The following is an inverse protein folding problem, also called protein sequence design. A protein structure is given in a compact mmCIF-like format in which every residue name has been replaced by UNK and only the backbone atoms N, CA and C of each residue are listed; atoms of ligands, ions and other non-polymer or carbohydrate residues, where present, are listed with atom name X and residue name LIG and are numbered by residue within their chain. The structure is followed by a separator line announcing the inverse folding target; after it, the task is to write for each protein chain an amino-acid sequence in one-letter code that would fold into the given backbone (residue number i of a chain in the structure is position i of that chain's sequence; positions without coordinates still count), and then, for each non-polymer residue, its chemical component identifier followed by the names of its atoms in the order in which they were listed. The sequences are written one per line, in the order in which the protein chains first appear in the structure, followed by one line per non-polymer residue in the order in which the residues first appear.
data_IF_018090968198
#
_entry.id   IF_018090968198
#
_cell.length_a   1.000
_cell.length_b   1.000
_cell.length_c   1.000
_cell.angle_alpha   90.00
_cell.angle_beta   90.00
_cell.angle_gamma   90.00
#
_symmetry.space_group_name_H-M   'P 1'
#
loop_
_entity.id
_entity.type
_entity.pdbx_description
1 polymer ?
#
# COMPACT_ATOMS: atom_id res chain seq x y z
N UNK A 1 20.19 20.23 9.95
CA UNK A 1 19.58 20.85 9.00
C UNK A 1 19.38 19.30 7.62
N UNK A 2 20.11 18.76 7.12
CA UNK A 2 19.87 18.21 5.98
C UNK A 2 19.38 16.61 6.92
N UNK A 3 20.04 15.86 8.11
CA UNK A 3 19.39 14.92 8.50
C UNK A 3 18.12 14.77 9.02
N UNK A 4 17.69 16.13 9.35
CA UNK A 4 16.10 16.77 9.81
C UNK A 4 15.16 16.52 9.14
N UNK A 5 15.52 16.63 7.95
CA UNK A 5 14.62 16.72 6.53
C UNK A 5 14.88 15.47 5.86
N UNK A 6 15.56 14.24 6.29
CA UNK A 6 15.60 13.26 5.67
C UNK A 6 14.90 12.38 6.48
N UNK A 7 14.83 12.66 7.63
CA UNK A 7 13.83 12.19 8.75
C UNK A 7 12.53 12.27 8.65
N UNK A 8 12.43 13.47 8.28
CA UNK A 8 10.93 14.20 8.25
C UNK A 8 10.70 13.33 7.05
N UNK A 9 11.06 13.69 5.72
CA UNK A 9 10.64 12.80 4.47
C UNK A 9 10.40 11.39 4.53
N UNK A 10 11.22 10.68 5.55
CA UNK A 10 10.81 8.96 5.71
C UNK A 10 9.61 9.09 6.46
N UNK A 11 9.30 9.90 7.74
CA UNK A 11 7.98 10.06 8.42
C UNK A 11 6.62 10.11 7.68
N UNK A 12 6.94 11.21 6.40
CA UNK A 12 5.73 11.40 5.82
C UNK A 12 5.38 10.64 4.09
N UNK A 13 6.47 9.79 4.16
CA UNK A 13 6.43 8.68 3.06
C UNK A 13 5.53 7.24 4.24
N UNK A 14 5.93 6.88 5.22
CA UNK A 14 5.57 6.37 5.95
C UNK A 14 3.69 6.51 6.44
N UNK A 15 3.81 7.82 6.68
CA UNK A 15 2.37 8.29 6.85
C UNK A 15 1.17 7.99 5.63
N UNK A 16 1.99 8.83 4.52
CA UNK A 16 1.02 8.66 3.20
C UNK A 16 0.82 6.60 2.90
N UNK A 17 1.67 5.67 2.82
CA UNK A 17 1.91 4.53 2.93
C UNK A 17 0.78 3.88 3.61
N UNK A 18 0.26 4.35 5.31
CA UNK A 18 -0.43 3.41 6.02
C UNK A 18 -1.86 3.86 6.15
N UNK A 19 -1.87 5.71 5.34
CA UNK A 19 -3.05 6.24 4.74
C UNK A 19 -3.52 5.13 4.08
N UNK A 20 -2.92 4.98 2.88
CA UNK A 20 -2.78 4.37 1.59
C UNK A 20 -3.33 2.95 1.71
N UNK A 21 -2.97 1.99 3.07
CA UNK A 21 -3.15 0.81 3.19
C UNK A 21 -4.53 0.38 4.11
N UNK A 22 -4.95 1.80 4.54
CA UNK A 22 -6.39 1.63 5.47
C UNK A 22 -7.42 2.39 4.61
N UNK A 23 -6.92 3.26 3.70
CA UNK A 23 -7.80 3.50 2.69
C UNK A 23 -8.21 2.16 1.93
N UNK A 24 -7.44 0.87 1.30
CA UNK A 24 -8.04 -0.18 0.78
C UNK A 24 -8.22 -0.70 1.04
N UNK A 25 -8.11 -0.91 2.84
CA UNK A 25 -9.19 -1.73 3.61
C UNK A 25 -10.15 -1.57 3.78
N UNK A 26 -10.22 -0.39 4.31
CA UNK A 26 -11.66 -0.05 4.24
C UNK A 26 -12.74 -0.08 2.60
N UNK A 27 -12.06 0.11 1.87
CA UNK A 27 -12.71 -0.28 0.40
C UNK A 27 -13.15 -1.46 0.03
N UNK A 28 -12.29 -2.54 0.21
CA UNK A 28 -12.17 -4.33 0.48
C UNK A 28 -13.42 -4.24 1.35
N UNK A 29 -13.36 -3.93 2.74
CA UNK A 29 -14.28 -4.27 3.67
C UNK A 29 -16.14 -4.21 3.41
N UNK A 30 -16.02 -2.61 2.46
CA UNK A 30 -17.13 -2.20 1.78
C UNK A 30 -17.65 -2.84 1.06
N UNK A 31 -16.70 -3.31 -0.31
CA UNK A 31 -17.32 -4.93 -1.33
C UNK A 31 -17.69 -5.73 -0.98
N UNK A 32 -16.71 -6.64 0.52
CA UNK A 32 -17.29 -7.55 0.90
C UNK A 32 -18.74 -7.51 1.38
N UNK A 33 -18.77 -6.35 2.30
CA UNK A 33 -19.84 -6.22 2.78
C UNK A 33 -21.29 -6.11 1.82
N UNK A 34 -21.34 -5.39 0.70
CA UNK A 34 -21.84 -5.36 -0.19
C UNK A 34 -22.19 -6.75 -0.78
N UNK A 35 -21.29 -7.68 -1.12
CA UNK A 35 -21.00 -9.40 -1.76
C UNK A 35 -21.90 -9.97 -0.70
N UNK A 36 -21.63 -9.88 0.84
CA UNK A 36 -22.83 -10.58 1.17
C UNK A 36 -23.97 -10.40 1.38
N UNK A 37 -24.28 -8.98 1.63
CA UNK A 37 -25.57 -8.18 1.30
C UNK A 37 -26.41 -9.07 0.27
N UNK A 38 -25.74 -8.50 -1.32
CA UNK A 38 -26.51 -8.97 -2.41
C UNK A 38 -26.49 -10.89 -2.16
N UNK A 39 -25.41 -12.16 -1.98
CA UNK A 39 -25.86 -12.95 -1.33
C UNK A 39 -26.92 -13.05 -0.22
N UNK A 40 -26.76 -12.57 0.16
CA UNK A 40 -28.28 -12.66 1.17
C UNK A 40 -29.41 -12.54 1.19
N UNK A 41 -29.48 -11.41 0.20
CA UNK A 41 -31.05 -11.28 -0.62
C UNK A 41 -31.07 -11.97 -1.58
N UNK A 42 -30.33 -12.88 -2.40
CA UNK A 42 -30.51 -13.89 -3.36
C UNK A 42 -31.38 -15.06 -2.70
N UNK A 43 -30.14 -15.58 -1.67
CA UNK A 43 -30.75 -16.55 -0.40
C UNK A 43 -32.40 -16.61 -0.40
N UNK A 44 -32.65 -15.74 0.69
CA UNK A 44 -33.85 -15.05 1.35
C UNK A 44 -35.11 -15.39 -0.23
N UNK A 45 -34.58 -14.86 -1.68
CA UNK A 45 -35.43 -14.63 -2.38
C UNK A 45 -35.43 -15.58 -3.36
N UNK A 46 -34.54 -16.89 -3.16
CA UNK A 46 -35.12 -18.46 -3.50
C UNK A 46 -35.80 -18.58 -2.56
N UNK A 47 -35.76 -19.02 -1.24
CA UNK A 47 -36.31 -19.37 0.44
C UNK A 47 -37.96 -19.12 -0.17
N UNK A 48 -37.99 -18.15 -0.59
CA UNK A 48 -39.50 -17.23 -0.81
C UNK A 48 -39.53 -18.34 -2.16
N UNK A 49 -38.97 -18.31 -3.05
CA UNK A 49 -39.64 -19.06 -3.84
C UNK A 49 -39.78 -20.50 -4.24
N UNK A 50 -39.47 -21.29 -3.20
CA UNK A 50 -39.45 -22.13 -2.90
C UNK A 50 -40.78 -22.85 -2.21
N UNK A 51 -40.98 -21.97 -0.81
CA UNK A 51 -41.81 -21.68 -0.52
C UNK A 51 -43.36 -21.48 -1.37
N UNK A 52 -43.24 -21.00 -2.65
CA UNK A 52 -44.34 -20.44 -3.26
C UNK A 52 -44.79 -21.96 -3.89
N UNK A 53 -43.80 -22.94 -4.13
CA UNK A 53 -43.99 -24.29 -5.34
C UNK A 53 -44.88 -25.16 -4.32
N UNK A 54 -44.33 -25.07 -3.10
CA UNK A 54 -45.47 -25.82 -1.80
C UNK A 54 -46.20 -25.48 -1.70
N UNK A 55 -46.25 -23.91 -1.39
CA UNK A 55 -47.88 -23.36 -0.98
C UNK A 55 -48.62 -23.79 -2.41
N UNK A 56 -48.21 -23.59 -3.52
CA UNK A 56 -49.21 -24.05 -4.71
C UNK A 56 -50.37 -24.67 -4.50
N UNK A 57 -50.48 -26.11 -3.44
CA UNK A 57 -51.34 -27.04 -2.94
C UNK A 57 -52.46 -26.20 -1.91
N UNK A 58 -52.51 -24.84 -1.39
CA UNK A 58 -53.51 -24.61 -0.52
C UNK A 58 -53.51 -23.07 -0.96
N UNK A 59 -54.59 -22.26 -2.16
CA UNK A 59 -54.78 -21.09 -2.60
C UNK A 59 -54.76 -20.06 -1.51
N UNK A 60 -53.99 -19.59 -0.92
CA UNK A 60 -54.19 -18.50 -0.35
C UNK A 60 -53.72 -17.35 -1.16
N UNK A 61 -54.21 -16.76 -2.28
CA UNK A 61 -53.70 -15.70 -3.17
C UNK A 61 -53.17 -14.56 -2.39
N UNK A 62 -53.70 -14.33 -1.84
CA UNK A 62 -53.19 -12.82 -0.51
C UNK A 62 -51.86 -12.69 -0.41
N UNK A 63 -51.60 -13.91 0.54
CA UNK A 63 -49.98 -14.31 0.88
C UNK A 63 -48.95 -14.58 -0.37
N UNK A 64 -49.64 -15.58 -1.05
CA UNK A 64 -48.95 -15.64 -2.82
C UNK A 64 -48.51 -14.36 -3.37
N UNK A 65 -49.41 -12.74 -3.50
CA UNK A 65 -48.71 -11.90 -3.82
C UNK A 65 -48.21 -11.32 -2.63
N UNK A 66 -48.18 -11.31 -1.60
CA UNK A 66 -47.57 -10.25 -0.65
C UNK A 66 -45.80 -11.19 -0.54
N UNK A 67 -45.22 -12.60 -1.00
CA UNK A 67 -44.46 -13.07 -1.04
C UNK A 67 -43.92 -12.88 -2.42
N UNK A 68 -44.69 -12.29 -3.38
CA UNK A 68 -43.95 -12.05 -4.78
C UNK A 68 -42.85 -10.59 -4.70
N UNK A 69 -44.18 -9.88 -4.14
CA UNK A 69 -43.32 -8.26 -3.91
C UNK A 69 -41.84 -8.50 -3.13
N UNK A 70 -42.12 -8.87 -1.66
CA UNK A 70 -40.80 -9.28 -1.19
C UNK A 70 -39.53 -9.53 -1.89
N UNK A 71 -39.99 -10.90 -3.02
CA UNK A 71 -38.85 -11.57 -3.31
C UNK A 71 -38.47 -10.36 -4.71
N UNK A 72 -39.38 -10.03 -5.63
CA UNK A 72 -39.35 -8.91 -6.34
C UNK A 72 -38.23 -7.38 -5.46
N UNK A 73 -38.86 -6.97 -4.09
CA UNK A 73 -37.77 -5.92 -3.36
C UNK A 73 -36.40 -6.82 -3.38
N UNK A 74 -36.33 -7.86 -2.83
CA UNK A 74 -34.93 -8.34 -2.65
C UNK A 74 -33.89 -8.46 -4.10
N UNK A 75 -34.47 -9.20 -4.78
CA UNK A 75 -34.02 -8.64 -6.17
C UNK A 75 -33.45 -7.80 -6.56
N UNK A 76 -34.26 -7.04 -6.09
CA UNK A 76 -33.80 -5.50 -7.30
C UNK A 76 -33.01 -4.87 -5.79
N UNK A 77 -32.89 -4.92 -4.79
CA UNK A 77 -31.68 -4.55 -3.54
C UNK A 77 -30.70 -5.32 -4.08
N UNK A 78 -30.71 -6.78 -4.60
CA UNK A 78 -29.46 -7.48 -5.10
C UNK A 78 -28.96 -6.73 -5.94
N UNK A 79 -30.00 -6.51 -6.80
CA UNK A 79 -28.96 -5.91 -8.59
C UNK A 79 -28.35 -4.18 -8.09
N UNK A 80 -28.78 -3.80 -7.58
CA UNK A 80 -27.88 -2.48 -6.50
C UNK A 80 -26.92 -2.72 -5.44
N UNK A 81 -27.12 -3.76 -5.07
CA UNK A 81 -25.77 -3.79 -4.11
C UNK A 81 -24.87 -4.66 -5.58
N UNK A 82 -25.49 -5.91 -6.44
CA UNK A 82 -23.72 -5.67 -7.18
C UNK A 82 -23.49 -5.00 -8.11
N UNK A 83 -24.18 -3.69 -8.43
CA UNK A 83 -24.04 -2.67 -9.45
C UNK A 83 -22.96 -1.54 -8.26
N UNK A 84 -23.19 -1.72 -7.05
CA UNK A 84 -22.39 -1.02 -6.01
C UNK A 84 -20.90 -1.67 -5.93
N UNK A 85 -21.30 -2.96 -5.77
CA UNK A 85 -19.54 -3.68 -5.44
C UNK A 85 -19.45 -3.64 -6.75
N UNK A 86 -19.47 -3.45 -8.20
CA UNK A 86 -18.75 -3.30 -9.31
C UNK A 86 -17.89 -1.92 -9.24
N UNK A 87 -18.53 -0.93 -8.72
CA UNK A 87 -18.31 0.50 -8.76
C UNK A 87 -17.25 0.65 -7.51
N UNK A 88 -17.08 -0.57 -6.80
CA UNK A 88 -16.08 -0.31 -5.23
C UNK A 88 -15.01 -1.53 -5.89
N UNK A 89 -15.65 -1.69 -6.86
CA UNK A 89 -14.29 -2.59 -7.60
C UNK A 89 -13.04 -1.66 -8.26
N UNK A 90 -13.51 -0.41 -8.87
CA UNK A 90 -13.20 0.83 -9.62
C UNK A 90 -12.14 1.41 -8.82
N UNK A 91 -13.00 1.40 -7.47
CA UNK A 91 -12.26 2.48 -6.48
C UNK A 91 -10.92 2.01 -6.17
N UNK A 92 -11.48 0.71 -5.41
CA UNK A 92 -9.97 -0.48 -5.38
C UNK A 92 -8.92 -0.44 -6.37
N UNK A 93 -9.34 -0.77 -7.81
CA UNK A 93 -8.28 -0.70 -9.05
C UNK A 93 -7.70 0.98 -8.81
N UNK A 94 -8.14 1.29 -8.57
CA UNK A 94 -7.55 3.09 -8.86
C UNK A 94 -6.83 3.51 -7.62
N UNK A 95 -7.05 2.84 -6.24
CA UNK A 95 -6.67 2.88 -4.66
C UNK A 95 -4.88 2.01 -5.00
N UNK A 96 -5.33 1.26 -5.67
CA UNK A 96 -4.16 -0.03 -5.87
C UNK A 96 -3.10 0.64 -6.93
N UNK A 97 -3.43 1.75 -7.91
CA UNK A 97 -2.66 1.99 -9.09
C UNK A 97 -1.97 3.65 -7.96
N UNK A 98 -2.51 3.78 -7.27
CA UNK A 98 -1.71 4.94 -6.20
C UNK A 98 -0.51 4.28 -5.51
N UNK A 99 -0.94 3.26 -4.81
CA UNK A 99 0.05 2.37 -4.28
C UNK A 99 0.82 2.11 -5.02
N UNK A 100 0.79 1.90 -6.04
CA UNK A 100 2.10 1.28 -6.94
C UNK A 100 3.04 2.58 -7.08
N UNK A 101 2.28 3.42 -7.68
CA UNK A 101 3.00 4.60 -7.87
C UNK A 101 4.05 5.57 -6.49
N UNK A 102 3.26 5.42 -5.94
CA UNK A 102 4.00 6.03 -4.88
C UNK A 102 4.65 4.90 -3.90
N UNK A 103 5.16 3.63 -4.64
CA UNK A 103 6.12 2.39 -3.85
C UNK A 103 7.15 2.68 -5.32
N UNK A 104 6.85 3.10 -6.55
CA UNK A 104 7.81 3.88 -7.56
C UNK A 104 8.76 4.88 -6.96
N UNK A 105 7.67 5.96 -6.59
CA UNK A 105 9.07 7.15 -5.70
C UNK A 105 9.51 6.84 -4.63
N UNK A 106 9.05 6.18 -3.84
CA UNK A 106 9.72 5.78 -2.57
C UNK A 106 11.13 5.11 -3.09
N UNK A 107 10.85 4.07 -3.78
CA UNK A 107 12.37 3.61 -4.47
C UNK A 107 12.91 4.28 -5.45
N UNK A 108 13.08 5.46 -6.35
CA UNK A 108 13.64 5.81 -6.75
C UNK A 108 14.39 7.00 -5.48
N UNK A 109 13.46 7.68 -4.40
CA UNK A 109 13.91 8.72 -3.43
C UNK A 109 15.21 7.74 -3.01
N UNK A 110 14.86 6.61 -2.15
CA UNK A 110 16.05 5.36 -1.99
C UNK A 110 17.36 5.60 -2.59
N UNK A 111 16.97 5.22 -3.98
CA UNK A 111 18.09 5.25 -4.71
C UNK A 111 18.99 6.77 -5.00
N UNK A 112 18.22 7.72 -4.41
CA UNK A 112 18.45 8.96 -4.42
C UNK A 112 19.55 9.38 -3.23
N UNK A 113 18.86 9.05 -1.97
CA UNK A 113 19.49 9.37 -1.22
C UNK A 113 20.55 8.00 -0.70
N UNK A 114 20.85 7.12 -1.33
CA UNK A 114 22.02 6.32 -1.29
C UNK A 114 23.15 6.98 -2.46
N UNK A 115 22.71 7.30 -3.30
CA UNK A 115 23.83 8.41 -4.01
C UNK A 115 24.43 9.30 -3.52
N UNK A 116 23.68 10.38 -3.15
CA UNK A 116 23.87 11.50 -2.41
C UNK A 116 25.13 11.03 -1.09
N UNK A 117 24.70 9.90 -0.03
CA UNK A 117 25.24 9.22 1.13
C UNK A 117 26.78 9.19 0.39
N UNK A 118 26.96 8.26 -0.64
CA UNK A 118 28.11 7.76 -1.63
C UNK A 118 29.11 8.56 -2.12
N UNK A 119 28.36 9.81 -2.44
CA UNK A 119 29.57 11.06 -2.70
C UNK A 119 29.29 11.82 -1.52
N UNK A 120 28.61 12.04 -0.61
CA UNK A 120 28.98 12.34 1.02
C UNK A 120 30.06 11.96 1.72
N UNK A 121 30.26 10.35 1.43
CA UNK A 121 31.37 9.42 2.09
C UNK A 121 32.81 9.73 1.12
N UNK A 122 32.68 9.49 -0.46
CA UNK A 122 33.95 9.94 -0.95
C UNK A 122 34.18 10.97 -0.86
N UNK A 123 33.38 12.06 -0.57
CA UNK A 123 33.94 13.88 -0.21
C UNK A 123 34.58 13.81 0.70
N UNK A 124 34.14 12.55 1.72
CA UNK A 124 35.32 13.05 3.14
C UNK A 124 36.29 11.68 3.51
N UNK A 125 36.45 10.77 2.88
CA UNK A 125 37.49 10.27 2.10
C UNK A 125 38.18 10.91 1.68
N UNK A 126 38.40 11.50 0.49
CA UNK A 126 39.68 11.96 -0.07
C UNK A 126 40.16 13.52 1.07
N UNK A 127 38.91 13.92 1.44
CA UNK A 127 39.45 15.08 2.54
C UNK A 127 40.04 14.31 3.47
N UNK A 128 39.90 13.51 4.19
CA UNK A 128 40.76 13.19 4.79
C UNK A 128 42.15 12.26 4.48
N UNK A 129 42.19 11.41 3.21
CA UNK A 129 43.35 11.25 2.90
C UNK A 129 44.07 12.53 2.16
N UNK A 130 43.28 13.35 1.78
CA UNK A 130 44.14 14.74 1.03
C UNK A 130 45.22 15.56 2.51
N UNK A 131 44.23 15.34 4.08
CA UNK A 131 45.21 15.96 5.05
C UNK A 131 46.55 14.66 5.58
N UNK A 132 45.91 13.56 5.24
CA UNK A 132 47.07 12.66 5.36
C UNK A 132 48.03 12.30 4.73
N UNK A 133 47.98 12.73 3.09
CA UNK A 133 49.32 13.08 1.87
C UNK A 133 50.07 14.58 2.84
N UNK A 134 49.17 15.67 3.31
CA UNK A 134 49.92 17.02 3.58
C UNK A 134 50.63 16.23 4.55
N UNK A 135 50.69 15.54 6.35
CA UNK A 135 50.95 15.28 6.98
C UNK A 135 52.10 14.41 6.86
N UNK A 136 52.04 13.08 5.95
CA UNK A 136 52.90 12.51 5.32
C UNK A 136 53.85 13.33 4.58
N UNK A 137 53.66 13.92 3.77
CA UNK A 137 54.53 15.10 3.17
C UNK A 137 55.41 15.95 4.09
N UNK A 138 55.01 15.90 5.26
CA UNK A 138 55.89 16.43 6.63
C UNK A 138 56.17 15.66 7.61
N UNK A 139 56.30 14.95 7.28
CA UNK A 139 57.40 13.64 7.96
C UNK A 139 58.87 13.75 7.21
N UNK A 140 59.77 13.90 7.51
CA UNK A 140 61.26 13.82 7.52
C UNK A 140 61.27 12.81 6.58
N UNK A 141 62.03 12.58 5.68
CA UNK A 141 62.06 11.72 4.65
C UNK A 141 63.23 11.00 6.06
N UNK A 142 63.17 10.00 6.03
CA UNK A 142 64.27 9.06 7.38
C UNK A 142 65.43 8.82 6.09
N UNK A 143 66.11 9.40 5.62
CA UNK A 143 67.12 8.94 4.47
C UNK A 143 68.57 9.84 4.93
N UNK A 144 69.57 9.22 5.37
CA UNK A 144 70.88 9.38 5.40
C UNK A 144 70.92 9.85 7.02
N UNK A 145 71.03 8.57 8.02
CA UNK A 145 71.74 8.38 9.03
C UNK A 145 73.00 6.93 8.34
N UNK A 146 73.70 7.74 7.79
CA UNK A 146 75.33 6.87 7.79
C UNK A 146 75.62 6.42 9.06
N UNK A 147 75.35 5.62 9.94
CA UNK A 147 76.32 4.99 11.33
C UNK A 147 77.56 4.01 10.61
N UNK A 148 78.35 4.42 10.27
CA UNK A 148 79.96 3.32 10.17
C UNK A 148 79.81 2.12 11.11
N UNK A 149 79.91 1.11 11.43
CA UNK A 149 79.92 0.09 12.02
C UNK A 149 81.11 -0.15 13.04
N UNK A 150 80.61 0.47 14.22
CA UNK A 150 81.44 -0.05 15.56
C UNK A 150 82.12 -1.17 15.16
N UNK A 151 83.71 -1.47 15.29
CA UNK A 151 84.60 -2.66 15.11
C UNK A 151 84.90 -3.35 16.76
#
# INVERSE_FOLDING_TARGET
MRLETARRMERVKRLLRERAEMALSEAVSRHRAEVERAAQCRRRSSEILGAFSEAAGDLDTGRLRADAEVSEGLQAIARKADARAKDLVRDVEAARAVLIEARKRERVAERLADRIHAREVDGALRREQAVLDEVGAWAPTQGEMGGEPIR
#
